data_IF_463450470297
#
_entry.id   IF_463450470297
#
_cell.length_a   1.000
_cell.length_b   1.000
_cell.length_c   1.000
_cell.angle_alpha   90.00
_cell.angle_beta   90.00
_cell.angle_gamma   90.00
#
_symmetry.space_group_name_H-M   'P 1'
#
loop_
_entity.id
_entity.type
_entity.pdbx_description
1 polymer ?
#
# COMPACT_ATOMS: atom_id res chain seq x y z
N UNK A 1 -6.53 12.69 -6.00
CA UNK A 1 -5.78 13.25 -6.39
C UNK A 1 -4.64 14.62 -5.91
N UNK A 2 -5.57 15.61 -4.89
CA UNK A 2 -5.02 16.35 -3.74
C UNK A 2 -4.08 15.58 -2.90
N UNK A 3 -4.51 14.73 -2.44
CA UNK A 3 -4.40 13.45 -1.17
C UNK A 3 -2.48 12.99 -1.58
N UNK A 4 -2.76 12.38 -3.35
CA UNK A 4 -1.82 11.83 -3.80
C UNK A 4 -0.81 12.90 -4.01
N UNK A 5 -0.73 13.88 -4.61
CA UNK A 5 -0.11 15.21 -5.00
C UNK A 5 0.78 15.50 -3.54
N UNK A 6 0.29 15.27 -2.58
CA UNK A 6 1.25 15.58 -1.16
C UNK A 6 1.93 14.54 -0.71
N UNK A 7 1.85 13.24 -0.92
CA UNK A 7 2.92 12.37 -0.44
C UNK A 7 3.72 12.05 -2.03
N UNK A 8 3.66 12.32 -3.31
CA UNK A 8 4.68 12.59 -4.17
C UNK A 8 5.56 13.92 -3.62
N UNK A 9 5.22 15.04 -3.23
CA UNK A 9 5.71 15.96 -3.28
C UNK A 9 6.80 16.21 -2.03
N UNK A 10 6.45 15.37 -1.06
CA UNK A 10 7.39 15.11 0.59
C UNK A 10 7.93 13.87 0.22
N UNK A 11 7.62 12.86 -0.50
CA UNK A 11 8.11 11.93 -0.40
C UNK A 11 8.18 10.66 0.24
N UNK A 12 6.85 11.13 1.26
CA UNK A 12 6.47 10.54 2.17
C UNK A 12 6.21 8.63 1.53
N UNK A 13 6.66 8.06 2.73
CA UNK A 13 6.67 6.47 2.50
C UNK A 13 5.33 6.43 2.17
N UNK A 14 4.85 5.16 0.90
CA UNK A 14 4.07 5.04 0.61
C UNK A 14 4.06 3.41 0.63
N UNK A 15 2.75 2.85 1.27
CA UNK A 15 2.65 1.59 1.25
C UNK A 15 1.49 1.28 0.66
N UNK A 16 0.90 -0.03 -0.20
CA UNK A 16 -0.35 -0.47 -0.59
C UNK A 16 -0.66 -1.82 -0.66
N UNK A 17 -1.87 -2.31 0.07
CA UNK A 17 -2.75 -3.66 0.25
C UNK A 17 -3.14 -3.53 -0.71
N UNK A 18 -3.39 -4.60 -1.47
CA UNK A 18 -4.44 -5.33 -2.47
C UNK A 18 -3.60 -5.34 -4.02
N UNK A 19 -3.09 -5.73 -4.05
CA UNK A 19 -2.35 -5.77 -5.29
C UNK A 19 -3.37 -6.69 -6.60
N UNK A 20 -4.75 -5.76 -6.94
CA UNK A 20 -5.53 -6.29 -7.70
C UNK A 20 -5.81 -5.28 -8.85
N UNK A 21 -6.92 -5.34 -9.74
CA UNK A 21 -7.49 -4.59 -10.68
C UNK A 21 -7.32 -2.86 -10.39
N UNK A 22 -7.99 -3.00 -8.98
CA UNK A 22 -8.07 -1.69 -8.61
C UNK A 22 -6.76 -0.53 -7.94
N UNK A 23 -6.23 -1.62 -7.47
CA UNK A 23 -4.63 -0.86 -7.01
C UNK A 23 -3.50 -0.93 -9.05
N UNK A 24 -4.19 -1.58 -9.78
CA UNK A 24 -3.29 -1.46 -11.04
C UNK A 24 -3.68 -0.02 -11.78
N UNK A 25 -5.20 0.22 -11.42
CA UNK A 25 -5.95 1.12 -12.24
C UNK A 25 -5.87 2.68 -11.54
N UNK A 26 -5.51 2.75 -10.40
CA UNK A 26 -4.43 4.05 -9.33
C UNK A 26 -3.11 4.08 -9.89
N UNK A 27 -2.69 2.85 -9.73
CA UNK A 27 -1.17 2.70 -9.99
C UNK A 27 -0.93 3.58 -11.07
N UNK A 28 -1.65 3.38 -12.31
CA UNK A 28 -1.46 4.37 -13.46
C UNK A 28 -1.71 4.98 -14.28
N UNK A 29 -3.33 5.46 -13.18
CA UNK A 29 -3.74 6.89 -13.75
C UNK A 29 -3.92 7.70 -12.57
N UNK A 30 -3.39 7.41 -11.74
CA UNK A 30 -3.39 8.50 -10.25
C UNK A 30 -2.43 9.13 -9.81
N UNK A 31 -0.97 9.08 -10.44
CA UNK A 31 0.13 9.51 -10.24
C UNK A 31 1.00 8.66 -8.85
N UNK A 32 0.25 7.70 -8.51
CA UNK A 32 0.69 6.30 -7.47
C UNK A 32 1.93 6.44 -7.82
N UNK A 33 2.51 5.70 -9.24
CA UNK A 33 3.70 5.03 -9.38
C UNK A 33 4.97 6.15 -9.16
N UNK A 34 4.45 7.68 -9.23
CA UNK A 34 5.52 8.67 -8.89
C UNK A 34 5.53 8.83 -7.21
N UNK A 35 4.52 8.41 -6.92
CA UNK A 35 5.24 8.30 -5.19
C UNK A 35 6.79 7.64 -5.02
N UNK A 36 6.77 7.44 -3.14
CA UNK A 36 8.11 6.58 -3.02
C UNK A 36 7.40 5.63 -2.61
N UNK A 37 6.57 4.98 -3.09
CA UNK A 37 6.65 3.28 -3.24
C UNK A 37 7.42 2.74 -2.45
N UNK A 38 7.18 2.36 -0.65
CA UNK A 38 7.82 2.03 0.05
C UNK A 38 7.15 0.36 0.09
N UNK A 39 6.40 -0.32 0.03
CA UNK A 39 5.78 -1.33 0.15
C UNK A 39 4.40 -1.78 -0.86
N UNK A 40 4.78 -2.92 -1.24
CA UNK A 40 3.44 -3.66 -2.50
C UNK A 40 3.13 -4.69 -1.32
N UNK A 41 1.67 -4.91 -0.81
CA UNK A 41 1.54 -6.00 0.04
C UNK A 41 0.24 -6.61 -0.59
N UNK A 42 0.65 -7.97 -0.35
CA UNK A 42 -0.89 -8.98 -1.07
C UNK A 42 -0.38 -10.24 0.12
N UNK A 43 -1.81 -11.02 0.43
CA UNK A 43 -1.54 -11.80 0.96
C UNK A 43 -1.76 -13.21 0.36
N UNK A 44 -1.62 -13.23 -1.41
CA UNK A 44 -1.64 -14.13 -1.83
C UNK A 44 -0.04 -14.55 -2.08
N UNK A 45 0.45 -15.88 -2.08
CA UNK A 45 1.97 -16.01 -2.23
C UNK A 45 2.42 -16.67 -3.30
N UNK A 46 1.24 -16.64 -4.63
CA UNK A 46 1.57 -16.87 -6.28
C UNK A 46 2.16 -15.01 -6.14
N UNK A 47 1.63 -14.13 -5.60
CA UNK A 47 1.86 -13.23 -5.98
C UNK A 47 3.37 -12.34 -5.49
N UNK A 48 2.87 -12.50 -4.22
CA UNK A 48 4.70 -12.80 -3.31
C UNK A 48 6.09 -13.36 -4.46
N UNK A 49 6.06 -14.45 -4.45
CA UNK A 49 6.74 -14.97 -5.07
C UNK A 49 6.95 -14.96 -6.46
N UNK A 50 6.27 -14.48 -7.51
CA UNK A 50 6.21 -14.60 -8.85
C UNK A 50 5.94 -13.08 -9.50
N UNK A 51 5.31 -11.83 -8.84
CA UNK A 51 5.34 -11.02 -9.50
C UNK A 51 5.98 -9.64 -9.05
N UNK A 52 6.22 -8.72 -9.76
CA UNK A 52 6.24 -7.60 -9.63
C UNK A 52 5.79 -6.17 -9.82
N UNK A 53 5.38 -5.19 -9.32
CA UNK A 53 4.85 -3.58 -9.96
C UNK A 53 5.62 -2.72 -9.94
N UNK A 54 6.18 -1.92 -11.26
CA UNK A 54 6.98 -1.34 -11.13
C UNK A 54 8.99 -1.73 -10.87
N UNK A 55 9.01 -3.00 -10.72
CA UNK A 55 10.18 -3.09 -10.22
C UNK A 55 10.25 -3.57 -8.48
N UNK A 56 9.22 -3.66 -8.00
CA UNK A 56 8.99 -3.65 -6.50
C UNK A 56 8.12 -4.81 -6.53
N UNK A 57 8.93 -6.04 -5.61
CA UNK A 57 8.44 -6.96 -5.12
C UNK A 57 6.91 -6.94 -4.48
N UNK A 58 5.95 -7.35 -4.57
CA UNK A 58 4.92 -7.79 -3.56
C UNK A 58 5.19 -8.48 -2.49
N UNK A 59 4.99 -7.93 -1.27
CA UNK A 59 5.11 -8.43 0.34
C UNK A 59 4.35 -9.25 0.72
N UNK A 60 4.52 -9.89 1.72
CA UNK A 60 3.71 -10.10 3.20
C UNK A 60 3.14 -8.88 4.13
N UNK A 61 1.92 -9.03 4.70
CA UNK A 61 2.06 -7.71 5.89
C UNK A 61 3.16 -7.13 6.50
N UNK A 62 3.71 -8.12 7.14
CA UNK A 62 5.07 -8.19 8.22
C UNK A 62 5.76 -6.95 7.82
N UNK A 63 5.91 -6.32 6.27
CA UNK A 63 6.88 -5.24 6.34
C UNK A 63 6.25 -4.25 6.76
N UNK A 64 4.85 -3.76 7.29
CA UNK A 64 4.15 -3.07 7.86
C UNK A 64 4.50 -2.89 9.23
N UNK A 65 5.25 -3.78 9.86
CA UNK A 65 5.90 -3.78 11.17
C UNK A 65 6.89 -2.44 11.23
N UNK A 66 6.99 -1.80 12.49
CA UNK A 66 7.25 -0.66 13.04
C UNK A 66 7.51 0.54 11.38
N UNK A 67 6.65 1.04 10.86
CA UNK A 67 6.29 1.77 9.81
C UNK A 67 6.54 2.56 10.66
N UNK A 68 7.25 3.85 10.12
CA UNK A 68 7.08 5.44 10.47
C UNK A 68 5.73 5.62 10.63
N UNK A 69 5.57 6.53 11.25
CA UNK A 69 3.79 7.58 10.95
C UNK A 69 3.67 8.62 10.32
N UNK A 70 4.55 8.92 9.86
CA UNK A 70 4.90 9.84 8.15
C UNK A 70 4.27 9.27 6.92
N UNK A 71 4.49 7.55 7.16
CA UNK A 71 3.68 6.83 6.35
C UNK A 71 2.22 6.68 5.46
N UNK A 72 1.72 6.48 4.68
CA UNK A 72 0.62 6.20 3.93
C UNK A 72 0.25 4.67 3.51
N UNK A 73 -0.59 3.87 4.23
CA UNK A 73 -0.77 2.98 3.86
C UNK A 73 -2.33 3.26 2.73
N UNK A 74 -2.49 2.78 1.44
CA UNK A 74 -3.47 2.86 0.72
C UNK A 74 -4.16 1.13 0.61
N UNK A 75 -5.23 1.20 1.18
CA UNK A 75 -6.16 -0.38 1.01
C UNK A 75 -6.82 -0.06 -0.47
N UNK A 76 -6.47 -0.82 -1.12
CA UNK A 76 -6.77 -0.76 -2.47
C UNK A 76 -7.75 -2.13 -2.39
N UNK A 77 -7.76 -3.29 -1.63
CA UNK A 77 -8.69 -4.88 -1.12
C UNK A 77 -9.73 -4.14 -0.76
N UNK A 78 -10.97 -3.10 -1.17
CA UNK A 78 -12.23 -2.93 -0.63
C UNK A 78 -12.93 -4.40 0.49
N UNK A 79 -12.96 -5.40 -0.16
CA UNK A 79 -13.76 -6.36 0.26
C UNK A 79 -13.17 -7.56 1.42
N UNK A 80 -11.90 -6.63 1.47
CA UNK A 80 -11.15 -7.36 2.61
C UNK A 80 -10.75 -6.04 4.02
N UNK A 81 -10.97 -5.28 3.42
CA UNK A 81 -11.24 -4.15 4.45
C UNK A 81 -10.64 -3.92 5.78
N UNK A 82 -12.08 -4.72 6.28
CA UNK A 82 -11.87 -5.07 8.00
C UNK A 82 -11.51 -5.98 8.31
N UNK A 83 -10.72 -7.31 7.54
CA UNK A 83 -9.46 -7.79 7.72
C UNK A 83 -8.45 -7.27 8.15
N UNK A 84 -7.93 -6.39 7.39
CA UNK A 84 -6.38 -5.67 6.58
C UNK A 84 -6.78 -4.48 7.88
N UNK A 85 -8.12 -3.72 8.09
CA UNK A 85 -7.69 -3.06 9.61
C UNK A 85 -7.07 -3.82 11.01
N UNK A 86 -7.98 -4.81 11.44
CA UNK A 86 -7.88 -5.63 12.56
C UNK A 86 -6.39 -6.14 12.19
N UNK A 87 -5.94 -6.27 11.07
CA UNK A 87 -4.72 -7.03 11.32
C UNK A 87 -3.47 -5.18 11.58
N UNK A 88 -3.72 -4.43 10.80
CA UNK A 88 -2.70 -3.15 11.22
C UNK A 88 -3.31 -2.48 12.96
N UNK A 89 -4.23 -3.11 13.67
CA UNK A 89 -4.84 -2.66 14.56
C UNK A 89 -3.79 -3.54 15.69
N UNK A 90 -3.41 -4.97 15.39
CA UNK A 90 -2.86 -5.88 15.98
C UNK A 90 -1.57 -5.53 16.41
N UNK A 91 -0.99 -5.12 14.69
CA UNK A 91 0.54 -4.43 14.92
C UNK A 91 0.34 -3.06 15.30
N UNK A 92 0.25 -2.55 15.76
CA UNK A 92 0.25 -0.83 15.95
C UNK A 92 0.51 -0.04 14.97
N UNK A 93 -0.37 -0.26 14.01
CA UNK A 93 -0.18 0.56 12.81
C UNK A 93 0.05 2.13 13.37
N UNK A 94 0.70 2.59 12.58
CA UNK A 94 0.50 4.62 13.06
C UNK A 94 0.84 5.25 11.88
N UNK A 95 0.87 4.64 10.34
CA UNK A 95 1.33 5.48 9.64
C UNK A 95 -0.60 6.39 9.62
N UNK A 96 -0.63 6.95 8.40
CA UNK A 96 -1.76 7.66 7.83
C UNK A 96 -2.94 6.01 6.86
N UNK A 97 -4.03 5.99 7.32
CA UNK A 97 -4.37 4.94 6.41
C UNK A 97 -5.49 5.63 5.73
N UNK A 98 -5.46 5.38 4.15
CA UNK A 98 -6.70 5.58 2.95
C UNK A 98 -7.29 4.75 2.56
N UNK A 99 -8.41 4.38 2.32
CA UNK A 99 -9.39 3.36 1.69
C UNK A 99 -9.83 4.01 0.59
N UNK A 100 -10.58 3.05 -0.22
CA UNK A 100 -11.52 3.41 -1.55
C UNK A 100 -12.86 2.62 -1.19
#
# INVERSE_FOLDING_TARGET
IKLINNFISNRHPVYSWGIGNEFLYLYENTGLKDCNIAGLIDINPYKQANLTVGGITINNPAILNNVNKDSLLLISAIAYKKAILTNLDSINFNGQIVDL
#
